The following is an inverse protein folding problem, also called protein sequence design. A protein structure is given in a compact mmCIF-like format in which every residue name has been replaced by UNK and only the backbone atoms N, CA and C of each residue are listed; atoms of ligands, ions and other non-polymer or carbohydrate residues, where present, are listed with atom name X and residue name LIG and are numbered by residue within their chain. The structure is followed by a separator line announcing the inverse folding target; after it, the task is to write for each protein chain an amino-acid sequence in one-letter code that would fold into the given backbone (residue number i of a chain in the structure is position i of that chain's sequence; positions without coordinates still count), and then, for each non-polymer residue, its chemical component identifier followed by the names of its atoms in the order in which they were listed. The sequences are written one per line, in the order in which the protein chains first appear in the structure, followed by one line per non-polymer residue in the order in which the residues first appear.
data_IF_631675210532
#
_entry.id   IF_631675210532
#
_cell.length_a   1.000
_cell.length_b   1.000
_cell.length_c   1.000
_cell.angle_alpha   90.00
_cell.angle_beta   90.00
_cell.angle_gamma   90.00
#
_symmetry.space_group_name_H-M   'P 1'
#
loop_
_entity.id
_entity.type
_entity.pdbx_description
1 polymer ?
#
# COMPACT_ATOMS: atom_id res chain seq x y z
N UNK A 1 23.42 30.88 -18.80
CA UNK A 1 22.23 30.74 -18.39
C UNK A 1 21.93 28.93 -18.02
N UNK A 2 21.62 28.52 -17.19
CA UNK A 2 21.24 26.98 -16.96
C UNK A 2 20.28 26.51 -17.67
N UNK A 3 21.03 25.22 -18.04
CA UNK A 3 19.84 24.52 -18.79
C UNK A 3 18.39 24.18 -18.12
N UNK A 4 18.12 24.80 -16.99
CA UNK A 4 17.08 24.58 -16.70
C UNK A 4 15.98 25.80 -17.21
N UNK A 5 16.51 26.90 -17.92
CA UNK A 5 15.18 27.82 -18.25
C UNK A 5 14.72 27.43 -19.42
N UNK A 6 15.80 26.52 -20.16
CA UNK A 6 15.03 25.78 -21.68
C UNK A 6 14.06 24.94 -21.34
N UNK A 7 13.78 24.20 -20.52
CA UNK A 7 13.23 23.42 -20.22
C UNK A 7 11.94 23.19 -19.18
N UNK A 8 10.92 24.37 -19.25
CA UNK A 8 10.61 25.24 -18.49
C UNK A 8 9.22 23.76 -19.29
N UNK A 9 8.61 23.87 -20.13
CA UNK A 9 8.12 23.30 -20.80
C UNK A 9 7.86 21.37 -20.25
N UNK A 10 9.49 21.38 -20.15
CA UNK A 10 9.89 19.65 -19.61
C UNK A 10 9.61 19.35 -18.13
N UNK A 11 9.95 20.66 -17.35
CA UNK A 11 9.44 20.69 -16.04
C UNK A 11 8.04 20.50 -15.65
N UNK A 12 7.56 21.17 -16.65
CA UNK A 12 5.98 21.35 -16.66
C UNK A 12 5.09 20.03 -16.84
N UNK A 13 6.31 18.91 -17.99
CA UNK A 13 5.31 17.86 -18.22
C UNK A 13 5.44 16.97 -17.21
N UNK A 14 6.69 16.89 -16.39
CA UNK A 14 7.29 15.68 -15.51
C UNK A 14 6.55 16.27 -14.53
N UNK A 15 5.97 17.54 -13.63
CA UNK A 15 5.10 17.80 -13.12
C UNK A 15 3.69 17.06 -13.17
N UNK A 16 3.02 17.43 -14.50
CA UNK A 16 1.69 16.63 -14.62
C UNK A 16 1.76 15.28 -14.42
N UNK A 17 2.76 14.39 -14.71
CA UNK A 17 2.88 13.13 -14.66
C UNK A 17 2.70 13.17 -13.17
N UNK A 18 4.18 13.41 -12.25
CA UNK A 18 3.80 13.16 -10.90
C UNK A 18 2.65 13.39 -10.60
N UNK A 19 2.05 14.52 -10.56
CA UNK A 19 0.61 14.73 -10.20
C UNK A 19 -0.87 13.16 -10.37
N UNK A 20 -0.45 13.35 -11.55
CA UNK A 20 -1.08 12.08 -12.00
C UNK A 20 -1.20 10.70 -11.37
N UNK A 21 0.06 10.51 -11.65
CA UNK A 21 0.75 8.85 -10.66
C UNK A 21 0.41 9.17 -9.14
N UNK A 22 0.79 10.48 -8.37
CA UNK A 22 0.48 10.88 -7.37
C UNK A 22 -1.09 10.44 -6.78
N UNK A 23 -2.49 10.97 -7.79
CA UNK A 23 -3.71 10.76 -7.95
C UNK A 23 -3.87 9.31 -7.42
N UNK A 24 -3.35 8.20 -8.77
CA UNK A 24 -3.38 7.14 -8.50
C UNK A 24 -2.59 6.39 -7.55
N UNK A 25 -1.62 6.77 -7.01
CA UNK A 25 -1.26 6.49 -5.72
C UNK A 25 -2.50 6.61 -4.24
N UNK A 26 -2.69 7.15 -4.24
CA UNK A 26 -3.71 8.09 -3.33
C UNK A 26 -4.83 6.54 -3.61
N UNK A 27 -6.18 6.95 -4.91
CA UNK A 27 -7.21 6.06 -5.10
C UNK A 27 -6.07 4.23 -4.81
N UNK A 28 -4.83 4.25 -5.05
CA UNK A 28 -4.94 2.54 -4.58
C UNK A 28 -4.35 2.63 -2.76
N UNK A 29 -3.84 3.53 -2.22
CA UNK A 29 -3.66 3.53 -0.84
C UNK A 29 -5.46 3.54 -0.06
N UNK A 30 -6.37 4.09 -0.63
CA UNK A 30 -7.74 3.75 -0.73
C UNK A 30 -8.15 2.85 -0.57
N UNK A 31 -8.45 1.62 -2.01
CA UNK A 31 -8.75 0.54 -1.81
C UNK A 31 -7.81 -0.36 -0.81
N UNK A 32 -6.69 -0.35 -1.19
CA UNK A 32 -6.00 -0.91 0.35
C UNK A 32 -6.47 -1.14 1.75
N UNK A 33 -6.97 0.51 2.06
CA UNK A 33 -7.13 0.40 3.42
C UNK A 33 -8.82 -0.47 3.70
N UNK A 34 -9.58 -0.03 2.57
CA UNK A 34 -11.14 -0.53 2.73
C UNK A 34 -11.11 -2.31 2.40
N UNK A 35 -10.10 -2.76 2.03
CA UNK A 35 -9.51 -4.26 1.31
C UNK A 35 -9.11 -4.67 2.72
N UNK A 36 -8.06 -3.96 3.68
CA UNK A 36 -7.62 -4.77 5.14
C UNK A 36 -8.65 -4.63 5.69
N UNK A 37 -9.54 -3.45 5.92
CA UNK A 37 -10.83 -3.51 6.59
C UNK A 37 -11.63 -4.32 6.47
N UNK A 38 -12.15 -4.54 5.40
CA UNK A 38 -13.22 -6.18 5.47
C UNK A 38 -12.21 -7.46 5.56
N UNK A 39 -11.24 -7.48 5.29
CA UNK A 39 -10.79 -9.10 5.84
C UNK A 39 -10.03 -8.75 7.23
N UNK A 40 -9.51 -7.84 7.69
CA UNK A 40 -10.04 -7.52 9.37
C UNK A 40 -11.30 -8.11 9.97
N UNK A 41 -12.23 -7.38 9.46
CA UNK A 41 -13.60 -7.30 10.33
C UNK A 41 -14.48 -8.90 9.96
N UNK A 42 -13.57 -9.50 8.99
CA UNK A 42 -14.45 -10.94 8.55
C UNK A 42 -13.34 -11.61 9.63
N UNK A 43 -12.10 -11.90 9.50
CA UNK A 43 -11.35 -12.19 10.65
C UNK A 43 -11.80 -12.27 12.24
N UNK A 44 -12.14 -10.90 12.42
CA UNK A 44 -12.59 -10.81 14.23
C UNK A 44 -13.80 -11.28 14.06
N UNK A 45 -14.98 -11.19 13.16
CA UNK A 45 -16.09 -12.25 13.11
C UNK A 45 -16.24 -13.51 13.56
N UNK A 46 -14.83 -14.20 12.57
CA UNK A 46 -14.93 -15.43 12.89
C UNK A 46 -14.00 -15.95 14.29
N UNK A 47 -13.40 -15.04 14.74
CA UNK A 47 -12.56 -15.31 16.50
C UNK A 47 -13.28 -14.63 17.22
N UNK A 48 -14.62 -14.11 17.17
CA UNK A 48 -15.02 -13.95 18.49
C UNK A 48 -15.23 -14.10 19.70
N UNK A 49 -14.94 -15.00 19.40
CA UNK A 49 -15.44 -16.75 20.54
C UNK A 49 -14.12 -16.35 21.36
N UNK A 50 -12.95 -16.30 20.37
CA UNK A 50 -11.57 -16.48 21.19
C UNK A 50 -11.69 -15.30 21.63
N UNK A 51 -11.56 -14.22 21.11
CA UNK A 51 -11.65 -12.91 21.95
C UNK A 51 -12.44 -12.45 23.29
N UNK A 52 -13.55 -13.57 23.13
CA UNK A 52 -14.30 -13.41 24.71
C UNK A 52 -13.88 -14.66 25.82
N UNK A 53 -13.43 -15.23 25.12
CA UNK A 53 -12.61 -16.29 26.24
C UNK A 53 -11.60 -15.55 27.13
N UNK A 54 -10.73 -14.71 26.03
CA UNK A 54 -9.35 -14.08 26.21
C UNK A 54 -9.76 -12.82 27.21
N UNK A 55 -11.00 -12.16 27.21
CA UNK A 55 -11.45 -11.35 27.94
C UNK A 55 -11.65 -11.67 29.23
N UNK A 56 -12.84 -13.32 29.16
CA UNK A 56 -13.11 -13.47 30.27
C UNK A 56 -12.01 -14.04 31.11
N UNK A 57 -10.46 -14.39 30.67
CA UNK A 57 -9.17 -14.84 31.71
C UNK A 57 -8.28 -13.58 32.51
N UNK A 58 -9.25 -11.69 31.95
CA UNK A 58 -8.75 -11.02 31.83
C UNK A 58 -7.76 -10.24 31.11
N UNK A 59 -7.25 -10.88 30.21
CA UNK A 59 -6.91 -9.95 28.71
C UNK A 59 -7.29 -8.42 28.67
N UNK A 60 -6.71 -7.59 28.49
CA UNK A 60 -7.37 -6.03 28.32
C UNK A 60 -7.58 -6.12 26.87
N UNK A 61 -8.56 -4.98 26.35
CA UNK A 61 -8.95 -5.01 24.90
C UNK A 61 -7.68 -4.07 24.18
N UNK A 62 -6.59 -3.54 24.82
CA UNK A 62 -4.90 -3.60 24.35
C UNK A 62 -4.28 -4.71 23.72
N UNK A 63 -4.79 -5.87 24.54
CA UNK A 63 -3.97 -6.68 24.42
C UNK A 63 -4.72 -7.59 22.49
N UNK A 64 -5.77 -7.50 22.85
CA UNK A 64 -6.46 -7.83 20.91
C UNK A 64 -6.14 -6.66 20.44
N UNK A 65 -5.89 -5.54 20.57
CA UNK A 65 -4.98 -4.62 19.24
C UNK A 65 -4.03 -4.96 19.14
N UNK A 66 -2.91 -5.32 20.15
CA UNK A 66 -1.73 -5.41 19.73
C UNK A 66 -1.93 -6.76 19.05
N UNK A 67 -2.13 -8.24 19.29
CA UNK A 67 -2.61 -9.09 18.25
C UNK A 67 -2.99 -9.32 16.71
N UNK A 68 -3.68 -8.09 16.79
CA UNK A 68 -4.77 -7.62 15.40
C UNK A 68 -3.52 -6.93 14.76
N UNK A 69 -2.51 -5.95 15.71
CA UNK A 69 -1.57 -4.86 15.12
C UNK A 69 -0.45 -5.40 14.19
N UNK A 70 0.07 -6.73 15.36
CA UNK A 70 1.00 -7.58 14.85
C UNK A 70 0.99 -8.26 13.47
N UNK A 71 -0.52 -9.10 13.71
CA UNK A 71 -0.58 -9.84 12.33
C UNK A 71 -0.83 -9.33 11.17
N UNK A 72 -1.36 -8.13 11.60
CA UNK A 72 -1.69 -7.41 10.09
C UNK A 72 -0.28 -6.62 9.78
N UNK A 73 1.01 -6.36 10.64
CA UNK A 73 2.33 -5.94 10.49
C UNK A 73 2.92 -7.26 9.50
N UNK A 74 3.04 -8.17 9.99
CA UNK A 74 3.30 -9.37 9.67
C UNK A 74 2.79 -9.61 7.67
N UNK A 75 1.33 -9.26 8.14
CA UNK A 75 1.36 -9.62 6.61
C UNK A 75 1.56 -8.27 5.67
N UNK A 76 1.67 -6.94 6.03
CA UNK A 76 1.77 -6.01 5.62
C UNK A 76 3.39 -6.40 5.08
N UNK A 77 4.35 -6.41 6.00
CA UNK A 77 5.69 -6.40 5.27
C UNK A 77 5.66 -7.73 4.65
N UNK A 78 5.34 -8.89 4.78
CA UNK A 78 4.97 -10.01 3.56
C UNK A 78 4.99 -10.02 2.16
N UNK A 79 3.61 -8.82 2.76
CA UNK A 79 2.66 -8.32 1.03
C UNK A 79 3.76 -7.41 0.43
N UNK A 80 4.41 -6.51 1.30
CA UNK A 80 5.64 -5.48 0.34
C UNK A 80 6.73 -6.23 -0.41
N UNK A 81 7.21 -7.32 0.27
CA UNK A 81 8.25 -8.11 0.09
C UNK A 81 7.61 -8.46 -1.27
N UNK A 82 6.73 -9.13 -1.23
CA UNK A 82 6.05 -10.04 -2.46
C UNK A 82 5.74 -8.93 -3.91
N UNK A 83 5.22 -7.55 -3.03
CA UNK A 83 4.56 -6.85 -4.40
C UNK A 83 5.80 -6.25 -4.79
N UNK A 84 7.37 -5.59 -4.35
CA UNK A 84 8.33 -5.27 -4.73
C UNK A 84 9.17 -6.66 -5.51
N UNK A 85 8.96 -7.56 -4.52
CA UNK A 85 9.25 -8.52 -6.19
C UNK A 85 8.92 -8.90 -7.13
N UNK A 86 7.64 -8.97 -7.17
CA UNK A 86 6.70 -8.84 -8.22
C UNK A 86 6.84 -7.72 -9.31
N UNK A 87 6.97 -6.46 -8.50
CA UNK A 87 7.15 -5.32 -9.67
C UNK A 87 8.93 -5.66 -10.24
N UNK A 88 9.47 -5.88 -9.64
CA UNK A 88 11.15 -5.82 -10.47
C UNK A 88 10.93 -7.18 -11.36
N UNK A 89 10.44 -8.45 -10.82
CA UNK A 89 10.15 -8.77 -12.37
C UNK A 89 9.43 -8.76 -13.27
N UNK A 90 8.32 -7.84 -12.90
CA UNK A 90 7.11 -7.15 -14.18
C UNK A 90 8.03 -5.88 -15.09
N UNK A 91 8.90 -5.27 -14.37
CA UNK A 91 9.66 -4.43 -14.85
C UNK A 91 10.65 -4.98 -15.65
N UNK A 92 11.64 -5.81 -15.52
CA UNK A 92 12.33 -6.80 -16.23
C UNK A 92 11.65 -7.58 -17.57
N UNK A 93 10.82 -7.91 -17.00
CA UNK A 93 9.76 -8.68 -18.59
C UNK A 93 9.48 -7.99 -19.01
N UNK A 94 8.77 -6.69 -18.60
CA UNK A 94 8.28 -5.53 -19.40
C UNK A 94 9.40 -5.30 -20.77
N UNK A 95 10.62 -4.67 -20.01
CA UNK A 95 11.95 -4.18 -20.56
C UNK A 95 12.42 -5.42 -21.25
N UNK A 96 12.30 -6.74 -21.07
CA UNK A 96 13.23 -7.72 -22.18
C UNK A 96 12.44 -7.74 -23.41
N UNK A 97 10.64 -7.11 -23.48
CA UNK A 97 10.01 -7.05 -24.75
C UNK A 97 10.22 -5.69 -25.50
N UNK A 98 11.04 -4.89 -25.01
CA UNK A 98 10.86 -3.39 -25.68
C UNK A 98 10.14 -2.59 -25.45
N UNK A 99 9.89 -1.31 -24.94
CA UNK A 99 9.21 -0.60 -25.45
C UNK A 99 9.05 0.64 -26.39
N UNK A 100 8.64 0.41 -27.06
CA UNK A 100 8.59 1.03 -28.66
C UNK A 100 8.30 2.73 -28.30
N UNK A 101 9.43 3.41 -28.22
CA UNK A 101 9.00 5.08 -28.00
C UNK A 101 8.96 6.18 -29.49
N UNK A 102 8.66 6.79 -29.67
CA UNK A 102 8.47 7.04 -31.14
C UNK A 102 9.63 8.81 -30.72
N UNK A 103 9.88 8.70 -31.76
CA UNK A 103 11.16 9.61 -32.05
C UNK A 103 11.45 10.30 -31.45
N UNK A 104 12.32 11.54 -30.84
CA UNK A 104 12.29 12.65 -29.90
C UNK A 104 12.44 13.55 -30.74
N UNK A 105 11.96 15.30 -30.69
CA UNK A 105 11.65 16.39 -31.31
C UNK A 105 13.36 16.30 -32.12
N UNK A 106 14.50 15.55 -31.76
CA UNK A 106 15.35 15.92 -32.51
C UNK A 106 16.02 14.31 -33.26
N UNK A 107 15.56 13.47 -33.11
CA UNK A 107 16.05 12.25 -34.22
C UNK A 107 14.89 11.52 -34.56
N UNK A 108 15.21 11.25 -35.85
CA UNK A 108 14.39 10.41 -37.10
C UNK A 108 14.10 8.48 -37.25
N UNK A 109 14.74 8.41 -35.69
CA UNK A 109 14.64 6.94 -35.40
C UNK A 109 13.99 6.58 -33.60
N UNK A 110 12.82 5.97 -33.76
CA UNK A 110 12.04 5.27 -32.47
C UNK A 110 13.52 4.76 -31.60
N UNK A 111 13.62 4.95 -30.67
CA UNK A 111 14.12 4.05 -29.55
C UNK A 111 13.40 3.17 -28.75
N UNK A 112 13.67 1.59 -28.09
CA UNK A 112 13.68 1.09 -27.47
C UNK A 112 13.75 1.50 -25.33
N UNK A 113 12.48 2.11 -24.86
CA UNK A 113 13.16 2.35 -23.17
C UNK A 113 12.95 1.12 -22.73
N UNK A 114 13.77 1.23 -21.71
CA UNK A 114 13.99 0.26 -20.76
C UNK A 114 13.63 0.69 -19.62
N UNK A 115 12.62 0.05 -18.53
CA UNK A 115 12.78 0.33 -17.48
C UNK A 115 13.70 0.77 -16.42
N UNK A 116 14.21 1.52 -15.65
CA UNK A 116 15.33 1.74 -15.07
C UNK A 116 15.09 1.64 -13.61
N UNK A 117 15.75 0.41 -13.24
CA UNK A 117 15.31 0.32 -11.95
C UNK A 117 16.23 0.67 -10.68
N UNK A 118 16.07 1.68 -10.13
CA UNK A 118 16.09 2.23 -9.36
C UNK A 118 16.21 2.08 -7.82
N UNK A 119 17.21 1.83 -7.24
CA UNK A 119 17.11 0.88 -5.38
C UNK A 119 15.86 2.19 -4.84
N UNK A 120 16.94 3.71 -4.82
CA UNK A 120 15.64 4.47 -4.18
C UNK A 120 14.38 4.16 -4.31
N UNK A 121 13.53 4.12 -5.72
CA UNK A 121 12.38 4.24 -6.03
C UNK A 121 11.62 3.56 -5.15
N UNK A 122 12.35 1.88 -5.46
CA UNK A 122 11.89 0.58 -5.12
C UNK A 122 11.63 0.45 -3.73
N UNK A 123 12.70 1.09 -2.71
CA UNK A 123 12.99 1.44 -1.44
C UNK A 123 11.69 2.10 -0.64
N UNK A 124 11.40 3.32 -1.45
CA UNK A 124 10.07 4.29 -0.71
C UNK A 124 8.99 3.75 -1.75
N UNK A 125 8.87 2.96 -2.51
CA UNK A 125 7.68 2.03 -3.13
C UNK A 125 7.53 1.06 -1.84
N UNK A 126 8.10 0.11 -1.96
CA UNK A 126 8.34 -0.75 -0.51
C UNK A 126 7.63 -0.44 0.79
N UNK A 127 8.38 0.97 1.01
CA UNK A 127 8.00 1.48 2.24
C UNK A 127 6.61 2.29 2.50
N UNK A 128 6.40 2.97 1.15
CA UNK A 128 4.70 3.43 1.20
C UNK A 128 3.51 2.12 1.15
N UNK A 129 4.03 1.04 0.34
CA UNK A 129 2.43 -0.33 0.44
C UNK A 129 2.69 -0.03 2.02
N UNK A 130 4.01 -0.98 2.65
CA UNK A 130 3.96 -1.13 4.12
C UNK A 130 3.41 -0.63 4.75
N UNK A 131 3.63 0.85 5.25
CA UNK A 131 3.47 1.98 6.13
C UNK A 131 2.11 2.13 5.86
N UNK A 132 1.52 2.18 4.32
CA UNK A 132 0.03 2.27 4.07
C UNK A 132 -0.64 1.22 4.73
N UNK A 133 -0.69 -0.11 4.59
CA UNK A 133 -0.88 -1.53 5.34
C UNK A 133 -0.77 -1.03 6.77
N UNK A 134 0.11 -0.53 7.32
CA UNK A 134 0.24 -0.36 8.97
C UNK A 134 -0.91 0.71 9.31
N UNK A 135 -0.58 1.99 9.10
CA UNK A 135 -1.65 2.71 9.12
C UNK A 135 -3.29 2.18 8.82
N UNK A 136 -3.40 1.42 7.49
CA UNK A 136 -4.57 1.01 7.45
C UNK A 136 -5.24 -0.03 8.40
N UNK A 137 -4.14 -1.06 8.80
CA UNK A 137 -4.74 -1.67 10.42
C UNK A 137 -4.84 -1.03 11.54
N UNK A 138 -3.78 -0.04 11.75
CA UNK A 138 -4.16 0.91 13.34
C UNK A 138 -5.55 1.43 12.82
N UNK A 139 -6.26 2.54 11.85
CA UNK A 139 -7.35 2.87 12.22
C UNK A 139 -8.47 1.85 12.18
N UNK A 140 -7.93 0.44 11.63
CA UNK A 140 -9.13 -1.04 12.02
C UNK A 140 -9.50 -0.88 13.18
N UNK A 141 -8.14 -1.39 13.93
CA UNK A 141 -7.89 -1.79 15.45
C UNK A 141 -8.63 -1.54 16.21
N UNK A 142 -8.93 0.35 16.15
CA UNK A 142 -9.08 1.30 16.90
C UNK A 142 -11.32 1.00 16.62
N UNK A 143 -11.41 0.98 15.38
CA UNK A 143 -12.77 0.69 15.00
C UNK A 143 -13.15 -0.80 15.21
N UNK A 144 -12.96 -1.86 15.26
CA UNK A 144 -13.01 -3.34 15.75
C UNK A 144 -13.14 -3.09 17.20
N UNK A 145 -12.45 -2.73 18.39
CA UNK A 145 -12.68 -2.60 19.55
C UNK A 145 -13.97 -1.94 20.16
N UNK A 146 -14.10 -0.89 19.19
CA UNK A 146 -15.73 -0.32 19.38
C UNK A 146 -16.85 -1.09 18.85
N UNK A 147 -16.61 -2.23 18.24
CA UNK A 147 -17.89 -3.15 17.75
C UNK A 147 -17.80 -3.98 18.83
N UNK A 148 -16.91 -4.27 19.30
CA UNK A 148 -16.62 -5.77 20.17
C UNK A 148 -17.53 -5.42 21.54
N UNK A 149 -16.98 -3.74 21.76
CA UNK A 149 -17.21 -3.44 23.27
C UNK A 149 -19.02 -3.52 23.29
N UNK A 150 -19.32 -2.77 22.20
CA UNK A 150 -20.88 -2.55 22.09
C UNK A 150 -22.35 -3.76 22.14
N UNK A 151 -21.44 -4.63 21.00
CA UNK A 151 -22.00 -5.76 20.89
C UNK A 151 -21.71 -6.38 22.04
N UNK A 152 -21.18 -6.92 22.22
CA UNK A 152 -20.81 -7.75 23.41
C UNK A 152 -21.75 -7.49 25.07
N UNK A 153 -22.08 -5.87 24.53
CA UNK A 153 -23.25 -5.23 25.55
C UNK A 153 -24.80 -5.60 25.32
N UNK A 154 -24.92 -5.75 23.96
CA UNK A 154 -26.22 -6.27 23.67
C UNK A 154 -26.60 -7.57 23.61
N UNK A 155 -25.72 -8.63 23.46
CA UNK A 155 -25.73 -9.51 23.38
C UNK A 155 -26.34 -10.70 25.02
N UNK A 156 -26.19 -9.76 25.88
CA UNK A 156 -26.57 -9.99 27.09
C UNK A 156 -27.51 -9.08 27.66
N UNK A 157 -28.40 -8.52 27.00
CA UNK A 157 -29.77 -7.97 27.81
C UNK A 157 -30.68 -8.97 26.48
#
# INVERSE_FOLDING_TARGET
RSWKNLSDFYEKTVQLYDRQFGVLQLIILLMVLLSVTNSVNMSVFERQGEFGTMQALGNSSRDIIQLILTESAILGLAGAVIGVFLGVMAALGISAIGIPMPPPPNANVGYTAFIRIVPMTLLTSGCVGFLGTVLASILQAFKVTRLQVVDALRQNV
#
